data_IF_305684331168
#
_entry.id   IF_305684331168
#
_cell.length_a   1.000
_cell.length_b   1.000
_cell.length_c   1.000
_cell.angle_alpha   90.00
_cell.angle_beta   90.00
_cell.angle_gamma   90.00
#
_symmetry.space_group_name_H-M   'P 1'
#
loop_
_entity.id
_entity.type
_entity.pdbx_description
1 polymer ?
#
# COMPACT_ATOMS: atom_id res chain seq x y z
N UNK A 1 -34.57 20.06 8.08
CA UNK A 1 -33.90 19.58 9.70
C UNK A 1 -33.09 18.92 9.07
N UNK A 2 -31.58 19.96 8.70
CA UNK A 2 -30.20 19.46 8.61
C UNK A 2 -29.52 17.97 9.18
N UNK A 3 -29.65 16.88 9.25
CA UNK A 3 -29.08 16.27 10.29
C UNK A 3 -27.28 15.82 9.71
N UNK A 4 -26.95 16.74 10.01
CA UNK A 4 -25.08 16.83 9.18
C UNK A 4 -24.72 16.32 10.54
N UNK A 5 -24.56 15.19 10.64
CA UNK A 5 -23.13 14.43 12.13
C UNK A 5 -21.82 15.66 12.13
N UNK A 6 -22.14 16.74 13.59
CA UNK A 6 -21.32 17.37 14.12
C UNK A 6 -20.32 16.55 14.33
N UNK A 7 -19.43 15.77 13.09
CA UNK A 7 -18.20 15.00 13.89
C UNK A 7 -17.05 16.04 13.21
N UNK A 8 -16.72 16.78 13.92
CA UNK A 8 -15.58 17.78 14.17
C UNK A 8 -14.07 16.74 14.32
N UNK A 9 -13.77 15.39 14.27
CA UNK A 9 -12.38 14.92 14.28
C UNK A 9 -11.47 16.02 13.50
N UNK A 10 -10.78 16.46 14.42
CA UNK A 10 -9.60 17.09 14.24
C UNK A 10 -9.28 16.51 12.87
N UNK A 11 -8.93 16.76 11.77
CA UNK A 11 -8.30 16.87 10.40
C UNK A 11 -6.19 16.40 10.65
N UNK A 12 -5.93 15.48 10.62
CA UNK A 12 -4.28 15.35 10.91
C UNK A 12 -3.61 16.60 10.51
N UNK A 13 -3.04 17.09 10.91
CA UNK A 13 -2.04 17.98 11.03
C UNK A 13 -0.16 17.50 11.01
N UNK A 14 0.40 18.81 10.96
CA UNK A 14 2.08 18.37 11.06
C UNK A 14 2.48 18.09 12.16
N UNK A 15 1.66 18.19 13.85
CA UNK A 15 2.10 17.86 14.87
C UNK A 15 1.42 16.78 15.07
N UNK A 16 0.82 15.86 14.54
CA UNK A 16 0.12 14.37 14.31
C UNK A 16 1.83 13.38 13.95
N UNK A 17 2.05 12.81 14.90
CA UNK A 17 3.31 12.22 14.68
C UNK A 17 3.62 11.39 13.07
N UNK A 18 2.09 10.85 12.74
CA UNK A 18 2.14 10.25 11.93
C UNK A 18 1.71 10.97 10.37
N UNK A 19 1.68 12.20 10.35
CA UNK A 19 1.79 13.31 9.30
C UNK A 19 2.78 14.20 9.21
N UNK A 20 4.13 13.88 10.51
CA UNK A 20 4.84 14.81 10.72
C UNK A 20 5.94 15.33 9.20
N UNK A 21 5.91 14.38 8.69
CA UNK A 21 6.50 14.40 7.25
C UNK A 21 5.98 14.54 6.09
N UNK A 22 4.71 13.67 5.99
CA UNK A 22 3.98 13.50 5.02
C UNK A 22 3.38 15.57 4.96
N UNK A 23 3.43 16.05 3.63
CA UNK A 23 2.92 17.25 3.24
C UNK A 23 1.51 17.67 3.73
N UNK A 24 1.39 18.65 4.76
CA UNK A 24 -0.34 18.56 5.71
C UNK A 24 -1.02 19.82 4.53
N UNK A 25 -0.28 20.33 3.66
CA UNK A 25 -0.74 21.05 2.71
C UNK A 25 -1.52 20.67 1.74
N UNK A 26 -0.96 19.78 0.93
CA UNK A 26 -1.57 18.59 0.20
C UNK A 26 -2.46 17.59 0.46
N UNK A 27 -2.48 17.35 2.21
CA UNK A 27 -3.71 16.90 2.88
C UNK A 27 -5.18 17.54 2.72
N UNK A 28 -4.87 18.89 3.10
CA UNK A 28 -5.50 19.40 3.29
C UNK A 28 -6.59 19.85 2.08
N UNK A 29 -5.53 20.31 1.00
CA UNK A 29 -6.26 20.32 -0.39
C UNK A 29 -6.74 19.10 -1.03
N UNK A 30 -6.87 17.73 -0.51
CA UNK A 30 -7.23 16.51 -0.89
C UNK A 30 -8.25 16.55 -0.43
N UNK A 31 -8.35 16.66 1.20
CA UNK A 31 -9.49 16.30 2.05
C UNK A 31 -10.47 17.37 1.71
N UNK A 32 -10.25 18.75 1.50
CA UNK A 32 -10.84 19.81 0.98
C UNK A 32 -11.80 19.35 -0.26
N UNK A 33 -10.95 18.37 -1.75
CA UNK A 33 -11.41 18.32 -2.38
C UNK A 33 -12.83 17.34 -2.04
N UNK A 34 -11.94 16.06 -1.40
CA UNK A 34 -13.10 15.12 -0.65
C UNK A 34 -14.48 15.83 -0.26
N UNK A 35 -14.12 16.57 0.91
CA UNK A 35 -15.41 17.55 1.28
C UNK A 35 -16.02 18.18 0.38
N UNK A 36 -15.81 19.11 -0.63
CA UNK A 36 -16.43 19.70 -1.57
C UNK A 36 -17.05 19.20 -2.99
N UNK A 37 -16.95 17.83 -3.36
CA UNK A 37 -17.37 16.96 -4.38
C UNK A 37 -19.04 16.44 -4.00
N UNK A 38 -19.60 16.54 -4.91
CA UNK A 38 -20.55 15.71 -5.33
C UNK A 38 -20.78 14.34 -5.10
N UNK A 39 -21.37 13.85 -5.88
CA UNK A 39 -21.11 12.11 -5.52
C UNK A 39 -19.91 11.70 -6.49
N UNK A 40 -19.04 10.56 -5.77
CA UNK A 40 -18.04 10.11 -6.34
C UNK A 40 -18.22 9.75 -7.76
N UNK A 41 -17.52 9.81 -8.89
CA UNK A 41 -17.12 9.68 -9.78
C UNK A 41 -15.95 8.58 -10.39
N UNK A 42 -16.41 7.46 -10.69
CA UNK A 42 -15.39 6.68 -11.45
C UNK A 42 -16.06 5.04 -11.08
N UNK A 43 -15.21 4.38 -12.29
CA UNK A 43 -15.84 2.84 -12.56
C UNK A 43 -15.44 1.95 -11.91
N UNK A 44 -15.74 0.73 -12.62
CA UNK A 44 -14.99 -0.51 -11.24
C UNK A 44 -15.36 -1.26 -12.90
N UNK A 45 -14.19 -2.44 -13.05
CA UNK A 45 -14.69 -3.54 -13.79
C UNK A 45 -13.71 -4.57 -13.50
N UNK A 46 -14.49 -5.95 -13.41
CA UNK A 46 -13.63 -7.14 -12.75
C UNK A 46 -13.54 -7.96 -14.05
N UNK A 47 -12.33 -8.93 -14.13
CA UNK A 47 -12.57 -9.75 -15.19
C UNK A 47 -11.57 -10.90 -14.58
N UNK A 48 -11.50 -11.87 -14.80
CA UNK A 48 -10.97 -13.33 -14.38
C UNK A 48 -11.75 -14.04 -13.43
N UNK A 49 -13.27 -13.62 -13.40
CA UNK A 49 -13.74 -14.54 -12.41
C UNK A 49 -14.84 -14.48 -12.86
N UNK A 50 -15.98 -15.63 -12.21
CA UNK A 50 -17.57 -15.76 -12.61
C UNK A 50 -18.52 -14.83 -11.72
N UNK A 51 -19.50 -14.22 -12.43
CA UNK A 51 -20.68 -13.12 -12.03
C UNK A 51 -20.62 -13.60 -10.34
N UNK A 52 -21.04 -15.10 -9.76
CA UNK A 52 -21.12 -15.37 -8.89
C UNK A 52 -20.38 -14.97 -7.45
N UNK A 53 -18.64 -14.78 -7.78
CA UNK A 53 -18.08 -14.60 -6.79
C UNK A 53 -17.90 -12.44 -6.73
N UNK A 54 -18.59 -12.48 -7.29
CA UNK A 54 -18.49 -10.71 -6.97
C UNK A 54 -19.81 -10.25 -7.02
N UNK A 55 -19.68 -9.21 -5.91
CA UNK A 55 -21.05 -8.68 -5.06
C UNK A 55 -20.40 -6.81 -4.87
N UNK A 56 -21.02 -6.32 -5.98
CA UNK A 56 -21.12 -4.32 -5.50
C UNK A 56 -21.22 -4.50 -4.46
N UNK A 57 -20.56 -3.57 -3.60
CA UNK A 57 -21.08 -3.01 -2.12
C UNK A 57 -22.48 -2.15 -2.37
N UNK A 58 -23.31 -2.76 -1.90
CA UNK A 58 -25.01 -2.56 -1.24
C UNK A 58 -24.76 -2.38 -0.34
N UNK A 59 -24.10 -2.32 0.39
CA UNK A 59 -24.20 -2.49 1.89
C UNK A 59 -22.74 -2.11 2.58
N UNK A 60 -22.41 -1.15 2.65
CA UNK A 60 -20.81 -0.36 2.60
C UNK A 60 -20.55 -0.91 4.41
N UNK A 61 -21.47 -0.52 5.34
CA UNK A 61 -21.07 -0.73 6.45
C UNK A 61 -20.62 -2.15 7.17
N UNK A 62 -21.01 -3.10 6.84
CA UNK A 62 -20.91 -4.33 6.83
C UNK A 62 -19.16 -4.73 6.09
N UNK A 63 -19.12 -4.25 4.95
CA UNK A 63 -17.81 -4.40 4.54
C UNK A 63 -16.84 -4.03 4.37
N UNK A 64 -17.12 -2.64 5.49
CA UNK A 64 -15.95 -1.77 6.26
C UNK A 64 -15.52 -2.47 7.73
N UNK A 65 -16.39 -3.69 8.45
CA UNK A 65 -16.19 -3.41 9.20
C UNK A 65 -13.99 -4.19 9.60
N UNK A 66 -13.97 -3.90 10.53
CA UNK A 66 -12.19 -4.32 10.87
C UNK A 66 -11.75 -3.36 10.21
N UNK A 67 -11.62 -1.89 9.78
CA UNK A 67 -10.82 -2.05 8.97
C UNK A 67 -10.31 -0.51 9.68
N UNK A 68 -8.48 -0.62 9.72
CA UNK A 68 -7.96 0.19 10.80
C UNK A 68 -7.30 1.39 9.55
N UNK A 69 -6.80 2.38 10.27
CA UNK A 69 -5.77 2.99 9.26
C UNK A 69 -4.82 3.30 10.52
N UNK A 70 -3.60 3.98 9.86
CA UNK A 70 -2.44 4.12 10.90
C UNK A 70 -2.11 5.89 10.35
N UNK A 71 -3.32 6.40 11.35
CA UNK A 71 -3.14 7.91 11.60
C UNK A 71 -4.10 8.85 10.85
N UNK A 72 -4.66 7.87 9.96
CA UNK A 72 -5.29 8.59 8.82
C UNK A 72 -7.35 8.17 9.57
N UNK A 73 -7.50 8.40 10.86
CA UNK A 73 -8.99 7.92 11.06
C UNK A 73 -9.73 8.71 10.49
N UNK A 74 -9.56 10.14 10.68
CA UNK A 74 -10.63 11.36 10.24
C UNK A 74 -10.53 11.25 8.84
N UNK A 75 -9.55 10.57 7.65
CA UNK A 75 -9.67 10.41 6.39
C UNK A 75 -10.74 8.96 6.31
N UNK A 76 -10.50 8.19 7.15
CA UNK A 76 -10.97 6.54 7.17
C UNK A 76 -12.46 6.95 7.17
N UNK A 77 -12.70 7.83 8.04
CA UNK A 77 -14.46 8.11 8.14
C UNK A 77 -14.99 8.71 7.32
N UNK A 78 -14.51 9.83 6.91
CA UNK A 78 -14.77 10.34 5.44
C UNK A 78 -14.83 9.32 3.98
N UNK A 79 -13.84 8.53 4.08
CA UNK A 79 -14.46 7.17 3.48
C UNK A 79 -15.55 6.72 3.39
N UNK A 80 -15.67 6.10 4.70
CA UNK A 80 -16.65 5.17 4.96
C UNK A 80 -18.23 6.16 4.65
N UNK A 81 -18.39 7.29 5.07
CA UNK A 81 -19.49 8.31 4.63
C UNK A 81 -19.15 8.17 3.44
N UNK A 82 -18.98 8.00 2.34
CA UNK A 82 -19.11 8.20 0.96
C UNK A 82 -18.47 6.90 -0.24
N UNK A 83 -18.33 5.87 0.30
CA UNK A 83 -18.04 4.50 -0.40
C UNK A 83 -19.26 4.21 -1.30
N UNK A 84 -18.66 4.62 -2.71
CA UNK A 84 -20.00 4.72 -4.07
C UNK A 84 -19.85 3.40 -4.29
N UNK A 85 -18.99 2.96 -4.57
CA UNK A 85 -19.30 1.32 -5.25
C UNK A 85 -17.76 0.58 -4.46
N UNK A 86 -17.60 -0.22 -5.06
CA UNK A 86 -16.53 -1.50 -4.96
C UNK A 86 -16.41 -3.20 -5.05
N UNK A 87 -15.36 -3.67 -4.79
CA UNK A 87 -15.67 -4.92 -5.09
C UNK A 87 -15.19 -5.51 -3.91
N UNK A 88 -16.28 -7.12 -3.30
CA UNK A 88 -16.29 -7.71 -2.81
C UNK A 88 -16.04 -9.07 -3.66
N UNK A 89 -14.88 -9.64 -3.20
CA UNK A 89 -14.64 -11.22 -4.21
C UNK A 89 -14.75 -11.91 -2.86
N UNK A 90 -15.59 -12.85 -2.98
CA UNK A 90 -15.42 -14.29 -2.25
C UNK A 90 -15.08 -16.01 -2.86
N UNK A 91 -13.45 -16.29 -2.70
CA UNK A 91 -13.12 -16.84 -3.29
C UNK A 91 -13.34 -18.14 -2.61
N UNK A 92 -14.11 -19.02 -3.33
CA UNK A 92 -14.02 -20.24 -2.44
C UNK A 92 -13.43 -21.87 -2.88
N UNK A 93 -12.71 -21.56 -4.55
CA UNK A 93 -11.44 -22.19 -4.58
C UNK A 93 -10.65 -21.73 -5.32
N UNK A 94 -9.62 -22.59 -6.16
CA UNK A 94 -8.59 -22.13 -6.74
C UNK A 94 -8.82 -21.60 -8.24
N UNK A 95 -8.01 -20.28 -8.23
CA UNK A 95 -8.52 -19.59 -9.35
C UNK A 95 -6.62 -19.48 -9.85
N UNK A 96 -6.67 -20.30 -11.50
CA UNK A 96 -5.42 -20.07 -12.47
C UNK A 96 -5.23 -18.88 -13.02
N UNK A 97 -5.93 -18.19 -13.26
CA UNK A 97 -5.54 -17.12 -13.95
C UNK A 97 -5.90 -15.54 -13.18
N UNK A 98 -5.77 -14.95 -13.50
CA UNK A 98 -5.76 -13.51 -12.44
C UNK A 98 -6.80 -12.73 -12.36
N UNK A 99 -7.42 -12.92 -11.00
CA UNK A 99 -8.77 -11.84 -11.27
C UNK A 99 -7.87 -10.35 -11.20
N UNK A 100 -8.74 -9.61 -12.32
CA UNK A 100 -8.24 -8.26 -12.26
C UNK A 100 -9.24 -7.31 -11.95
N UNK A 101 -9.41 -6.22 -11.50
CA UNK A 101 -10.32 -5.29 -10.67
C UNK A 101 -9.56 -4.00 -11.28
N UNK A 102 -9.90 -3.13 -11.89
CA UNK A 102 -9.86 -2.04 -12.29
C UNK A 102 -11.16 -0.75 -12.43
N UNK A 103 -9.94 -0.09 -11.47
CA UNK A 103 -10.56 1.45 -10.62
C UNK A 103 -10.63 2.45 -11.48
N UNK A 104 -11.11 3.15 -12.34
CA UNK A 104 -10.92 4.80 -13.15
C UNK A 104 -12.05 5.39 -12.40
N UNK A 105 -10.96 6.94 -12.80
CA UNK A 105 -11.55 7.80 -12.30
C UNK A 105 -10.80 9.60 -12.95
N UNK A 106 -11.91 10.23 -13.07
CA UNK A 106 -11.44 11.62 -13.63
C UNK A 106 -11.89 12.86 -12.97
N UNK A 107 -12.73 12.66 -11.81
CA UNK A 107 -12.50 13.22 -10.57
C UNK A 107 -12.43 12.42 -9.50
N UNK A 108 -12.78 12.30 -8.17
CA UNK A 108 -12.66 11.93 -6.80
C UNK A 108 -13.32 10.63 -7.25
N UNK A 109 -13.07 9.54 -6.51
CA UNK A 109 -13.53 8.14 -6.17
C UNK A 109 -13.03 7.67 -5.14
N UNK A 110 -14.10 6.59 -4.32
CA UNK A 110 -13.68 6.33 -3.40
C UNK A 110 -14.22 5.00 -3.05
N UNK A 111 -13.52 4.07 -3.67
CA UNK A 111 -13.91 2.41 -3.82
C UNK A 111 -13.53 2.09 -2.23
N UNK A 112 -13.89 0.98 -2.66
CA UNK A 112 -13.82 -0.09 -1.23
C UNK A 112 -13.30 -2.02 -2.37
N UNK A 113 -12.71 -2.17 -1.53
CA UNK A 113 -12.04 -4.19 -2.17
C UNK A 113 -12.39 -4.01 -0.64
N UNK A 114 -12.80 -5.55 -1.24
CA UNK A 114 -12.36 -6.76 0.45
C UNK A 114 -12.52 -8.03 -0.52
N UNK A 115 -11.44 -8.49 -0.04
CA UNK A 115 -11.45 -10.16 -0.41
C UNK A 115 -11.02 -10.79 0.49
N UNK A 116 -12.30 -12.44 0.54
CA UNK A 116 -12.19 -13.31 1.11
C UNK A 116 -11.95 -14.39 0.84
N UNK A 117 -10.76 -15.02 1.16
CA UNK A 117 -10.42 -16.17 0.86
C UNK A 117 -10.92 -17.23 1.91
N UNK A 118 -11.47 -19.01 1.02
CA UNK A 118 -11.87 -19.53 1.97
C UNK A 118 -10.97 -20.43 2.36
N UNK A 119 -10.46 -21.58 2.95
CA UNK A 119 -9.32 -22.19 3.68
C UNK A 119 -8.87 -22.59 2.19
N UNK A 120 -7.72 -22.94 2.09
CA UNK A 120 -6.69 -24.13 1.33
C UNK A 120 -6.99 -22.99 0.22
N UNK A 121 -7.51 -21.95 -0.37
CA UNK A 121 -7.51 -21.00 -1.70
C UNK A 121 -6.65 -20.55 -2.20
N UNK A 122 -6.33 -20.84 -3.21
CA UNK A 122 -5.19 -19.70 -3.94
C UNK A 122 -5.43 -19.00 -5.20
N UNK A 123 -5.11 -17.93 -4.89
CA UNK A 123 -5.42 -17.12 -6.14
C UNK A 123 -4.51 -15.49 -6.16
N UNK A 124 -4.75 -15.49 -7.34
CA UNK A 124 -4.13 -14.32 -7.56
C UNK A 124 -4.40 -12.92 -7.84
N UNK A 125 -4.59 -11.83 -7.84
CA UNK A 125 -5.33 -10.86 -7.78
C UNK A 125 -4.85 -9.34 -8.13
N UNK A 126 -5.16 -8.93 -9.47
CA UNK A 126 -4.30 -7.36 -9.80
C UNK A 126 -5.30 -6.18 -9.56
N UNK A 127 -5.00 -5.09 -8.96
CA UNK A 127 -5.75 -4.29 -9.13
C UNK A 127 -5.36 -2.69 -9.57
N UNK A 128 -6.01 -2.42 -10.10
CA UNK A 128 -5.18 -1.30 -10.79
C UNK A 128 -6.60 -0.12 -10.85
N UNK A 129 -5.62 0.77 -10.46
CA UNK A 129 -6.08 2.30 -10.02
C UNK A 129 -5.73 3.41 -10.85
N UNK A 130 -6.94 3.85 -11.97
CA UNK A 130 -6.61 4.72 -12.94
C UNK A 130 -7.19 6.44 -12.81
N UNK A 131 -6.25 7.00 -12.73
CA UNK A 131 -6.75 8.71 -12.30
C UNK A 131 -6.11 9.29 -13.33
N UNK A 132 -7.10 9.36 -14.40
CA UNK A 132 -7.55 10.13 -15.11
C UNK A 132 -7.47 11.48 -15.17
N UNK A 133 -7.05 12.59 -15.77
CA UNK A 133 -7.54 14.24 -16.04
C UNK A 133 -6.67 14.74 -14.80
N UNK A 134 -6.86 16.17 -14.88
CA UNK A 134 -5.86 16.96 -13.80
C UNK A 134 -6.95 16.81 -12.15
N UNK A 135 -6.31 16.88 -11.60
CA UNK A 135 -7.02 17.08 -10.16
C UNK A 135 -7.88 15.86 -9.57
N UNK A 136 -7.73 14.82 -10.23
CA UNK A 136 -8.62 13.73 -9.92
C UNK A 136 -7.98 12.43 -8.51
N UNK A 137 -8.68 12.21 -7.67
CA UNK A 137 -8.04 11.47 -6.51
C UNK A 137 -8.99 9.88 -6.58
N UNK A 138 -8.24 9.58 -5.68
CA UNK A 138 -8.72 7.98 -5.33
C UNK A 138 -8.29 7.57 -4.19
N UNK A 139 -9.34 7.69 -3.19
CA UNK A 139 -9.31 7.36 -1.74
C UNK A 139 -9.81 5.59 -1.46
N UNK A 140 -8.88 4.54 -1.13
CA UNK A 140 -8.87 3.45 -1.65
C UNK A 140 -9.13 2.73 -0.37
N UNK A 141 -9.89 2.05 0.59
CA UNK A 141 -10.06 1.28 1.51
C UNK A 141 -9.47 -0.53 0.69
N UNK A 142 -9.22 -1.41 1.59
CA UNK A 142 -8.99 -2.55 1.18
C UNK A 142 -8.50 -3.19 2.26
N UNK A 143 -9.94 -4.71 2.51
CA UNK A 143 -9.54 -5.31 3.33
C UNK A 143 -9.50 -6.97 3.12
N UNK A 144 -8.08 -7.94 3.25
CA UNK A 144 -7.94 -9.01 2.31
C UNK A 144 -7.63 -9.54 3.85
N UNK A 145 -8.76 -11.12 3.99
CA UNK A 145 -8.77 -12.15 4.74
C UNK A 145 -8.70 -13.19 4.24
N UNK A 146 -7.76 -14.04 4.47
CA UNK A 146 -7.03 -15.11 4.26
C UNK A 146 -7.07 -15.92 5.28
N UNK A 147 -8.08 -16.96 4.90
CA UNK A 147 -8.55 -18.05 6.29
C UNK A 147 -7.13 -19.08 6.02
N UNK A 148 -7.75 -20.23 6.64
CA UNK A 148 -6.16 -21.09 7.12
C UNK A 148 -5.85 -21.91 5.97
N UNK A 149 -4.54 -21.60 5.58
CA UNK A 149 -3.95 -22.58 5.12
C UNK A 149 -4.49 -21.79 3.30
N UNK A 150 -4.78 -20.75 2.81
CA UNK A 150 -5.38 -19.57 1.91
C UNK A 150 -3.61 -19.19 1.33
N UNK A 151 -3.30 -19.27 0.37
CA UNK A 151 -2.22 -18.45 -0.58
C UNK A 151 -2.71 -17.15 -1.17
N UNK A 152 -2.67 -16.05 -1.13
CA UNK A 152 -3.44 -15.23 -1.65
C UNK A 152 -1.94 -13.98 -2.32
N UNK A 153 -1.81 -13.80 -3.49
CA UNK A 153 -1.18 -12.61 -4.46
C UNK A 153 -1.70 -11.74 -4.19
N UNK A 154 -1.68 -10.25 -4.10
CA UNK A 154 -2.12 -9.11 -4.35
C UNK A 154 -1.28 -7.83 -4.85
N UNK A 155 -1.33 -7.66 -5.77
CA UNK A 155 -0.67 -6.66 -6.73
C UNK A 155 -1.57 -5.75 -7.13
N UNK A 156 -1.37 -3.90 -6.53
CA UNK A 156 -1.74 -3.15 -6.61
C UNK A 156 -0.88 -2.23 -7.29
N UNK A 157 -1.27 -1.69 -8.84
CA UNK A 157 -1.00 -0.90 -9.16
C UNK A 157 -1.53 0.30 -9.28
N UNK A 158 -0.76 1.74 -8.91
CA UNK A 158 -1.64 3.11 -8.64
C UNK A 158 -0.88 3.74 -10.33
N UNK A 159 -1.62 4.08 -10.90
CA UNK A 159 -1.21 4.94 -12.07
C UNK A 159 -2.22 6.99 -11.84
N UNK A 160 -1.20 7.58 -12.01
CA UNK A 160 -1.96 9.21 -12.19
C UNK A 160 -1.21 9.83 -12.85
N UNK A 161 -1.51 11.34 -12.28
CA UNK A 161 -0.66 12.32 -12.89
C UNK A 161 0.12 13.06 -11.90
N UNK A 162 0.64 14.18 -12.56
CA UNK A 162 1.28 15.23 -12.03
C UNK A 162 0.45 16.01 -11.12
N UNK A 163 -1.10 15.75 -11.15
CA UNK A 163 -2.17 16.56 -10.42
C UNK A 163 -3.18 15.95 -9.59
N UNK A 164 -2.66 14.41 -9.35
CA UNK A 164 -3.54 13.56 -8.95
C UNK A 164 -3.25 12.94 -7.72
N UNK A 165 -4.15 12.78 -6.64
CA UNK A 165 -3.44 12.31 -5.44
C UNK A 165 -4.19 10.62 -4.83
N UNK A 166 -3.58 9.78 -4.50
CA UNK A 166 -3.89 8.65 -4.12
C UNK A 166 -4.11 8.46 -2.44
N UNK A 167 -4.79 7.66 -1.77
CA UNK A 167 -5.24 6.97 -0.55
C UNK A 167 -4.85 5.71 -0.57
N UNK A 168 -4.72 5.04 0.23
CA UNK A 168 -5.03 3.76 0.06
C UNK A 168 -4.96 3.05 1.87
N UNK A 169 -5.77 2.72 2.19
CA UNK A 169 -5.57 1.77 3.40
C UNK A 169 -6.11 0.42 3.50
N UNK A 170 -5.33 -0.28 3.73
CA UNK A 170 -4.89 -1.83 3.34
C UNK A 170 -4.93 -2.62 4.39
N UNK A 171 -5.83 -3.62 5.08
CA UNK A 171 -5.75 -4.17 6.31
C UNK A 171 -5.71 -5.48 5.37
N UNK A 172 -4.96 -6.30 6.13
CA UNK A 172 -4.86 -7.84 5.64
C UNK A 172 -4.63 -8.38 7.29
N UNK A 173 -5.50 -9.82 6.95
CA UNK A 173 -5.65 -10.58 8.12
C UNK A 173 -5.39 -12.03 7.83
N UNK A 174 -4.32 -12.60 8.00
CA UNK A 174 -4.06 -14.16 7.89
C UNK A 174 -4.16 -14.86 9.13
N UNK A 175 -4.92 -16.23 8.81
CA UNK A 175 -4.92 -17.17 9.51
C UNK A 175 -3.96 -18.42 9.82
N UNK A 176 -4.38 -19.50 10.33
CA UNK A 176 -3.63 -20.24 10.42
C UNK A 176 -3.24 -20.86 9.22
N UNK A 177 -1.56 -21.18 8.63
CA UNK A 177 -0.90 -21.53 7.72
C UNK A 177 -1.17 -20.59 6.54
N UNK A 178 -1.94 -19.44 6.72
CA UNK A 178 -2.30 -18.89 5.31
C UNK A 178 -0.88 -17.63 5.12
N UNK A 179 -0.94 -17.50 3.86
CA UNK A 179 0.15 -17.00 2.73
C UNK A 179 -0.25 -15.91 2.18
N UNK A 180 0.28 -14.56 2.67
CA UNK A 180 -0.48 -13.34 2.01
C UNK A 180 0.67 -12.47 1.84
N UNK A 181 0.74 -12.42 -0.05
CA UNK A 181 1.89 -11.31 -0.60
C UNK A 181 1.33 -9.97 -1.08
N UNK A 182 1.87 -8.70 -0.87
CA UNK A 182 1.29 -7.91 -1.38
C UNK A 182 2.36 -6.67 -1.98
N UNK A 183 1.91 -6.55 -3.39
CA UNK A 183 3.09 -5.41 -3.61
C UNK A 183 2.01 -4.19 -3.85
N UNK A 184 2.79 -3.20 -3.99
CA UNK A 184 1.89 -2.00 -4.14
C UNK A 184 3.25 -1.33 -5.19
N UNK A 185 2.98 -0.60 -6.01
CA UNK A 185 3.45 0.72 -7.64
C UNK A 185 2.59 1.64 -7.24
N UNK A 186 3.47 3.18 -7.37
CA UNK A 186 2.58 4.14 -7.65
C UNK A 186 3.78 4.61 -8.69
N UNK A 187 2.66 5.39 -9.69
CA UNK A 187 3.44 5.93 -10.80
C UNK A 187 2.77 7.36 -10.93
N UNK A 188 2.98 8.42 -10.98
CA UNK A 188 2.85 9.62 -11.00
C UNK A 188 2.19 10.50 -10.47
N UNK A 189 1.53 10.29 -9.57
CA UNK A 189 0.45 11.04 -8.35
C UNK A 189 1.61 12.33 -8.07
N UNK A 190 0.85 13.69 -7.86
CA UNK A 190 1.54 14.35 -7.18
C UNK A 190 1.90 14.02 -5.58
N UNK A 191 1.00 13.03 -4.97
CA UNK A 191 0.92 12.89 -3.63
C UNK A 191 0.06 11.69 -3.71
N UNK A 192 0.92 10.59 -2.75
CA UNK A 192 0.36 9.30 -2.53
C UNK A 192 0.39 8.83 -1.06
N UNK A 193 -0.37 8.59 -0.56
CA UNK A 193 -0.23 8.09 0.87
C UNK A 193 -0.56 6.58 1.10
N UNK A 194 0.13 5.46 1.68
CA UNK A 194 -0.01 4.44 1.63
C UNK A 194 0.13 4.06 2.95
N UNK A 195 -1.12 3.44 3.57
CA UNK A 195 -1.03 3.03 4.93
C UNK A 195 -1.82 0.91 4.71
N UNK A 196 -0.77 0.71 5.26
CA UNK A 196 -0.67 -1.04 5.36
C UNK A 196 -0.82 -1.60 6.42
N UNK A 197 -1.65 -2.43 6.92
CA UNK A 197 -1.92 -3.01 8.30
C UNK A 197 -2.07 -4.27 7.88
N UNK A 198 -1.05 -5.24 8.36
CA UNK A 198 -0.15 -7.10 8.36
C UNK A 198 -1.05 -7.68 9.74
N UNK A 199 -1.96 -8.38 9.95
CA UNK A 199 -1.99 -8.92 11.31
C UNK A 199 -2.08 -10.38 11.10
N UNK A 200 -1.11 -11.18 11.47
CA UNK A 200 -1.16 -12.40 11.72
C UNK A 200 -1.86 -12.78 12.81
N UNK A 201 -2.69 -13.54 12.72
CA UNK A 201 -3.65 -14.22 13.86
C UNK A 201 -3.85 -15.50 14.25
N UNK A 202 -2.86 -16.56 13.61
CA UNK A 202 -2.76 -17.80 14.06
C UNK A 202 -1.38 -18.02 13.71
N UNK A 203 -1.19 -19.24 14.18
CA UNK A 203 0.48 -19.68 13.82
C UNK A 203 0.38 -20.11 12.76
N UNK A 204 1.82 -20.31 12.22
CA UNK A 204 2.54 -20.55 10.75
C UNK A 204 1.70 -19.37 9.50
N UNK A 205 1.15 -18.21 9.99
CA UNK A 205 0.74 -17.04 9.12
C UNK A 205 2.12 -16.85 8.44
N UNK A 206 2.01 -16.39 7.05
CA UNK A 206 3.26 -15.53 6.54
C UNK A 206 2.76 -14.63 5.59
N UNK A 207 3.00 -13.43 5.98
CA UNK A 207 2.88 -12.38 5.35
C UNK A 207 4.22 -11.40 4.73
N UNK A 208 3.85 -11.00 3.32
CA UNK A 208 5.17 -10.33 2.77
C UNK A 208 4.49 -9.43 2.47
N UNK A 209 5.14 -8.47 2.35
CA UNK A 209 4.75 -6.64 2.37
C UNK A 209 6.16 -6.43 1.03
N UNK A 210 5.96 -5.81 -0.24
CA UNK A 210 6.20 -5.56 -1.10
C UNK A 210 6.18 -4.07 -1.82
N UNK A 211 6.96 -3.27 -2.07
CA UNK A 211 6.55 -1.81 -2.71
C UNK A 211 8.02 -1.49 -3.45
N UNK A 212 7.57 -0.98 -4.73
CA UNK A 212 8.57 -0.77 -5.89
C UNK A 212 8.28 0.69 -6.63
N UNK A 213 8.73 1.39 -6.21
CA UNK A 213 8.32 2.96 -6.64
C UNK A 213 9.81 4.08 -7.46
N UNK A 214 9.53 4.84 -8.40
CA UNK A 214 10.06 5.98 -9.29
C UNK A 214 9.20 7.42 -8.72
N UNK A 215 10.21 7.70 -8.44
CA UNK A 215 9.53 9.25 -8.08
C UNK A 215 10.24 10.43 -8.67
N UNK A 216 9.57 11.40 -9.33
CA UNK A 216 10.25 12.05 -10.03
C UNK A 216 9.59 13.59 -9.52
N UNK A 217 10.43 14.65 -9.91
CA UNK A 217 10.28 15.73 -10.15
C UNK A 217 9.04 16.54 -8.46
N UNK A 218 8.36 16.92 -8.01
CA UNK A 218 7.80 17.09 -6.57
C UNK A 218 6.89 15.97 -6.23
N UNK A 219 6.81 15.00 -6.68
CA UNK A 219 6.14 14.18 -6.09
C UNK A 219 6.01 13.17 -4.66
N UNK A 220 5.32 13.04 -4.25
CA UNK A 220 4.97 12.66 -2.50
C UNK A 220 4.84 11.12 -2.30
N UNK A 221 5.46 10.11 -1.76
CA UNK A 221 5.15 9.10 -1.33
C UNK A 221 5.29 9.02 0.20
N UNK A 222 4.03 8.74 0.75
CA UNK A 222 3.92 8.65 1.74
C UNK A 222 3.77 7.43 2.59
N UNK A 223 4.47 6.16 2.75
CA UNK A 223 4.46 5.24 3.19
C UNK A 223 4.80 4.92 4.71
N UNK A 224 2.98 3.87 5.17
CA UNK A 224 2.92 3.74 6.59
C UNK A 224 2.61 2.19 6.88
N UNK A 225 3.03 1.37 7.31
CA UNK A 225 3.48 0.31 7.98
C UNK A 225 2.96 -0.32 9.04
N UNK A 226 2.60 -1.50 9.50
CA UNK A 226 2.27 -2.48 10.65
C UNK A 226 2.26 -3.45 10.23
N UNK A 227 3.48 -4.51 10.88
CA UNK A 227 3.45 -6.01 10.81
C UNK A 227 3.10 -6.02 12.42
N UNK A 228 1.40 -6.86 12.56
CA UNK A 228 1.38 -6.96 14.10
C UNK A 228 1.25 -8.45 14.20
N UNK A 229 2.21 -9.63 14.86
CA UNK A 229 2.15 -10.42 15.54
C UNK A 229 1.23 -10.83 16.46
N UNK A 230 0.02 -10.98 16.55
CA UNK A 230 -0.91 -11.47 17.66
C UNK A 230 -0.68 -13.08 18.03
N UNK A 231 -0.19 -13.47 17.42
CA UNK A 231 0.11 -15.23 17.75
C UNK A 231 1.94 -15.61 17.46
N UNK A 232 2.15 -16.66 17.57
CA UNK A 232 3.51 -17.27 17.78
C UNK A 232 3.66 -18.11 16.74
N UNK A 233 4.82 -18.09 16.46
CA UNK A 233 5.50 -18.99 15.05
C UNK A 233 4.72 -18.46 13.72
N UNK A 234 5.06 -17.17 13.92
CA UNK A 234 4.38 -16.25 12.53
C UNK A 234 5.66 -15.70 11.85
N UNK A 235 5.45 -15.66 10.67
CA UNK A 235 6.45 -15.32 10.13
C UNK A 235 5.96 -13.66 8.88
N UNK A 236 6.49 -12.65 9.03
CA UNK A 236 6.49 -11.47 8.19
C UNK A 236 8.04 -10.65 7.42
N UNK A 237 7.60 -10.08 6.63
CA UNK A 237 8.89 -9.78 5.86
C UNK A 237 8.45 -8.46 4.57
N UNK A 238 9.33 -7.11 5.20
CA UNK A 238 8.47 -6.15 4.23
C UNK A 238 9.93 -5.81 3.33
N UNK A 239 9.79 -5.58 2.07
CA UNK A 239 10.68 -4.75 1.30
C UNK A 239 10.20 -3.88 0.33
N UNK A 240 10.46 -2.92 1.06
CA UNK A 240 10.18 -1.51 0.28
C UNK A 240 11.42 -0.60 -0.60
N UNK A 241 11.28 -0.38 -1.40
CA UNK A 241 12.41 0.28 -2.45
C UNK A 241 11.88 1.41 -3.16
N UNK A 242 12.53 2.35 -3.07
CA UNK A 242 12.14 3.46 -4.17
C UNK A 242 13.46 4.07 -4.22
N UNK A 243 13.23 4.73 -5.61
CA UNK A 243 14.27 5.51 -6.27
C UNK A 243 13.40 7.29 -6.53
N UNK A 244 14.28 7.90 -6.29
CA UNK A 244 13.73 9.56 -5.87
C UNK A 244 14.58 10.27 -6.93
N UNK A 245 14.03 10.87 -7.63
CA UNK A 245 15.18 11.96 -8.76
C UNK A 245 14.01 13.41 -8.35
N UNK A 246 15.20 14.81 -8.98
CA UNK A 246 14.50 15.93 -8.77
C UNK A 246 14.01 16.46 -7.23
N UNK A 247 12.92 16.69 -6.84
CA UNK A 247 12.92 17.23 -5.69
C UNK A 247 11.68 16.46 -5.00
N UNK A 248 11.90 15.01 -5.29
CA UNK A 248 11.04 14.39 -5.37
C UNK A 248 11.01 13.75 -3.42
N UNK A 249 9.96 13.45 -2.76
CA UNK A 249 10.22 13.52 -1.14
C UNK A 249 9.31 11.55 -0.94
N UNK A 250 10.31 10.74 -0.77
CA UNK A 250 9.20 9.80 0.59
C UNK A 250 9.55 9.43 1.85
N UNK A 251 8.58 9.58 2.49
CA UNK A 251 8.56 8.79 3.89
C UNK A 251 8.70 7.47 4.09
N UNK A 252 8.89 7.00 5.35
CA UNK A 252 8.24 5.42 4.98
C UNK A 252 8.48 5.74 6.81
N UNK A 253 7.26 5.03 7.12
CA UNK A 253 7.02 4.82 8.84
C UNK A 253 6.37 3.75 8.41
N UNK A 254 7.42 2.49 9.45
CA UNK A 254 6.89 1.27 9.38
C UNK A 254 7.10 0.45 11.42
N UNK A 255 6.16 0.03 11.44
CA UNK A 255 6.21 -0.69 12.76
C UNK A 255 6.35 -2.36 12.45
N UNK A 256 7.06 -2.72 13.57
CA UNK A 256 6.70 -4.62 13.70
C UNK A 256 6.12 -4.72 15.40
N UNK A 257 5.44 -5.06 15.66
CA UNK A 257 4.51 -5.47 16.38
C UNK A 257 4.36 -6.57 16.92
N UNK A 258 5.11 -7.28 17.86
CA UNK A 258 5.04 -8.55 18.95
C UNK A 258 4.18 -8.36 19.89
N UNK A 259 3.30 -9.14 20.19
CA UNK A 259 2.43 -9.19 21.17
C UNK A 259 2.71 -10.06 22.41
N UNK A 260 2.49 -9.79 23.46
CA UNK A 260 3.04 -10.35 24.32
C UNK A 260 2.20 -12.29 24.10
N UNK A 261 3.58 -13.30 24.96
CA UNK A 261 2.75 -13.97 24.41
C UNK A 261 3.22 -14.95 22.44
N UNK A 262 3.77 -14.13 21.55
CA UNK A 262 3.35 -14.37 20.55
C UNK A 262 5.09 -14.70 20.49
N UNK A 263 5.35 -15.55 21.43
CA UNK A 263 6.64 -16.31 20.89
C UNK A 263 7.52 -16.81 19.64
N UNK A 264 8.72 -17.38 19.27
CA UNK A 264 8.61 -17.70 18.04
C UNK A 264 8.52 -17.16 16.64
N UNK A 265 8.02 -15.69 16.97
CA UNK A 265 7.55 -14.39 15.68
C UNK A 265 9.62 -14.48 15.04
N UNK A 266 9.20 -14.27 13.36
CA UNK A 266 10.47 -14.41 12.91
C UNK A 266 9.78 -12.94 11.35
N UNK A 267 10.02 -11.56 11.95
CA UNK A 267 9.88 -10.65 11.59
C UNK A 267 10.86 -9.80 10.71
N UNK A 268 10.93 -9.41 9.98
CA UNK A 268 11.63 -8.82 9.31
C UNK A 268 11.09 -7.18 8.56
N UNK A 269 11.66 -6.09 8.62
CA UNK A 269 11.95 -5.13 7.74
C UNK A 269 12.98 -4.37 6.99
N UNK A 270 12.60 -4.20 5.57
CA UNK A 270 13.48 -3.78 4.86
C UNK A 270 13.56 -2.53 3.82
N UNK A 271 13.89 -1.29 3.92
CA UNK A 271 13.33 -0.03 3.81
C UNK A 271 15.04 0.40 2.74
N UNK A 272 14.69 0.62 1.19
CA UNK A 272 15.95 1.05 0.58
C UNK A 272 15.29 2.01 -0.42
N UNK A 273 16.54 2.94 -0.34
CA UNK A 273 16.13 4.09 -1.28
C UNK A 273 17.55 4.62 -2.11
N UNK A 274 17.28 4.91 -3.45
CA UNK A 274 18.48 5.21 -4.32
C UNK A 274 17.93 6.62 -4.73
N UNK A 275 18.44 7.41 -4.09
CA UNK A 275 18.67 9.10 -4.74
C UNK A 275 19.46 9.55 -6.04
N UNK A 276 18.83 10.16 -7.06
CA UNK A 276 19.32 10.33 -8.46
C UNK A 276 20.17 11.77 -8.23
N UNK A 277 19.16 12.89 -7.44
CA UNK A 277 19.35 13.68 -7.01
C UNK A 277 19.54 14.06 -5.67
N UNK A 278 20.24 15.69 -5.40
CA UNK A 278 20.93 15.68 -4.26
C UNK A 278 19.70 16.76 -3.87
N UNK A 279 18.73 17.39 -4.24
CA UNK A 279 17.25 17.74 -3.71
C UNK A 279 16.18 16.57 -3.22
N UNK A 280 16.32 15.19 -3.74
CA UNK A 280 15.11 14.60 -3.56
C UNK A 280 15.40 14.11 -1.91
N UNK A 281 14.53 14.05 -0.99
CA UNK A 281 13.90 13.46 0.16
C UNK A 281 13.96 12.57 0.46
N UNK A 282 14.44 11.83 1.20
CA UNK A 282 13.83 10.67 2.05
C UNK A 282 13.90 10.98 3.90
N UNK A 283 12.59 10.65 4.35
CA UNK A 283 12.68 10.43 6.08
C UNK A 283 12.22 8.82 6.21
N UNK A 284 13.04 8.30 6.73
CA UNK A 284 12.48 6.98 7.55
C UNK A 284 12.84 6.64 8.83
N UNK A 285 11.80 5.64 9.29
CA UNK A 285 11.45 5.53 10.71
C UNK A 285 10.99 4.47 10.82
N UNK A 286 11.72 3.35 10.49
CA UNK A 286 11.24 1.80 11.42
C UNK A 286 11.63 1.97 12.74
N UNK A 287 10.43 0.85 13.08
CA UNK A 287 10.25 0.53 15.02
C UNK A 287 10.31 -0.53 14.74
N UNK A 288 10.42 -0.94 16.04
CA UNK A 288 10.21 -2.54 17.11
C UNK A 288 9.61 -2.25 18.04
N UNK A 289 8.31 -2.91 18.22
CA UNK A 289 7.62 -2.87 19.68
C UNK A 289 7.52 -4.59 19.92
N UNK A 290 8.39 -4.74 20.78
CA UNK A 290 8.36 -6.90 21.06
C UNK A 290 8.27 -7.08 22.58
N UNK A 291 7.15 -7.72 22.73
CA UNK A 291 5.91 -7.87 23.98
C UNK A 291 6.60 -9.70 24.48
N UNK A 292 7.11 -9.89 23.44
CA UNK A 292 7.55 -11.60 23.56
C UNK A 292 8.93 -11.69 23.15
N UNK A 293 9.53 -13.44 23.69
CA UNK A 293 10.35 -13.86 23.91
C UNK A 293 10.90 -14.82 22.97
N UNK A 294 12.43 -15.44 22.42
CA UNK A 294 12.52 -16.27 21.32
C UNK A 294 11.84 -15.73 20.27
N UNK A 295 12.47 -14.44 19.68
CA UNK A 295 12.06 -13.87 18.33
C UNK A 295 13.19 -14.08 17.82
N UNK A 296 13.06 -13.23 17.06
CA UNK A 296 14.25 -13.23 15.67
C UNK A 296 13.27 -12.14 14.50
N UNK A 297 12.95 -10.71 15.10
CA UNK A 297 13.13 -9.87 14.25
C UNK A 297 14.14 -8.66 14.33
N UNK A 298 13.99 -7.92 13.25
CA UNK A 298 14.85 -6.99 12.61
C UNK A 298 14.53 -5.89 11.74
N UNK A 299 14.90 -4.60 11.72
CA UNK A 299 14.56 -3.49 10.36
C UNK A 299 16.28 -2.85 9.88
N UNK A 300 15.97 -2.62 8.43
CA UNK A 300 17.21 -2.16 7.64
C UNK A 300 16.19 -1.24 7.19
N UNK A 301 17.36 0.17 6.85
CA UNK A 301 16.74 1.24 6.13
C UNK A 301 18.06 2.12 5.78
N UNK A 302 18.14 1.76 4.61
CA UNK A 302 19.09 2.33 3.69
C UNK A 302 19.04 3.28 2.54
N UNK A 303 19.82 4.67 2.95
CA UNK A 303 19.46 5.83 1.39
C UNK A 303 20.74 6.17 1.06
N UNK A 304 21.04 6.01 0.05
CA UNK A 304 22.13 6.29 -0.80
C UNK A 304 22.19 6.84 -2.40
N UNK A 305 23.17 7.73 -2.81
CA UNK A 305 23.39 7.87 -4.07
C UNK A 305 23.16 6.81 -4.76
N UNK A 306 22.85 6.57 -6.27
CA UNK A 306 23.36 6.04 -7.17
C UNK A 306 24.74 5.72 -7.27
N UNK A 307 25.30 4.11 -7.47
CA UNK A 307 26.70 3.59 -7.25
C UNK A 307 27.28 4.07 -8.41
N UNK A 308 28.33 5.08 -8.82
CA UNK A 308 29.14 5.20 -9.45
C UNK A 308 29.85 4.25 -9.95
N UNK A 309 30.20 3.39 -9.88
CA UNK A 309 31.25 2.52 -10.53
C UNK A 309 30.19 1.74 -11.07
N UNK A 310 28.96 1.09 -10.75
CA UNK A 310 27.66 1.01 -12.00
C UNK A 310 27.92 1.45 -12.97
N UNK A 311 27.90 2.87 -12.49
CA UNK A 311 27.33 3.91 -13.84
C UNK A 311 28.97 3.61 -14.73
N UNK A 312 29.50 4.06 -14.14
CA UNK A 312 31.40 3.96 -15.33
C UNK A 312 30.76 2.66 -15.77
N UNK A 313 30.86 1.65 -15.28
CA UNK A 313 31.01 0.47 -16.24
C UNK A 313 29.90 0.68 -17.65
N UNK A 314 28.88 1.28 -17.53
CA UNK A 314 27.69 1.01 -17.82
C UNK A 314 28.54 2.00 -19.23
N UNK A 315 28.76 3.44 -18.31
CA UNK A 315 29.31 4.13 -19.21
C UNK A 315 30.56 4.39 -20.20
N UNK A 316 31.20 3.28 -19.66
CA UNK A 316 32.46 2.65 -20.94
C UNK A 316 32.48 1.74 -21.66
N UNK A 317 30.98 1.31 -21.86
CA UNK A 317 30.41 0.52 -22.81
C UNK A 317 29.72 1.43 -23.62
N UNK A 318 29.86 2.73 -23.81
CA UNK A 318 29.12 3.65 -24.36
C UNK A 318 27.57 3.59 -24.24
N UNK A 319 27.11 3.29 -23.53
CA UNK A 319 25.75 3.42 -23.08
C UNK A 319 25.54 5.08 -22.19
N UNK A 320 24.68 5.75 -23.13
CA UNK A 320 24.39 7.65 -22.42
C UNK A 320 24.11 7.51 -20.87
N UNK A 321 25.04 8.41 -20.41
CA UNK A 321 24.52 8.64 -18.93
C UNK A 321 22.84 8.26 -18.38
N UNK A 322 22.24 9.05 -18.98
CA UNK A 322 20.23 8.96 -18.36
C UNK A 322 20.22 7.69 -18.99
N UNK A 323 20.60 7.12 -20.08
CA UNK A 323 19.85 5.31 -20.44
C UNK A 323 21.04 4.30 -19.15
N UNK A 324 22.17 4.66 -18.82
CA UNK A 324 22.86 3.92 -18.07
C UNK A 324 22.18 3.98 -16.36
N UNK A 325 21.67 5.64 -15.81
CA UNK A 325 21.14 5.69 -14.86
C UNK A 325 19.41 4.98 -14.93
N UNK A 326 19.23 4.47 -15.61
CA UNK A 326 17.97 4.18 -15.80
C UNK A 326 17.88 2.72 -15.43
N UNK A 327 18.61 1.98 -16.30
CA UNK A 327 19.14 0.72 -16.17
C UNK A 327 19.63 0.26 -14.83
N UNK A 328 19.98 0.97 -14.16
CA UNK A 328 20.63 0.65 -12.48
C UNK A 328 19.12 0.68 -11.59
N UNK A 329 18.32 1.78 -11.86
CA UNK A 329 17.34 2.09 -11.29
C UNK A 329 16.00 1.26 -11.30
N UNK A 330 16.73 0.69 -12.87
CA UNK A 330 15.12 -0.92 -13.03
C UNK A 330 15.37 -1.85 -12.56
N UNK A 331 16.97 -2.11 -12.43
CA UNK A 331 17.97 -3.09 -11.67
C UNK A 331 17.76 -3.57 -10.50
N UNK A 332 17.55 -2.26 -9.77
CA UNK A 332 17.37 -2.11 -8.52
C UNK A 332 15.97 -2.10 -8.07
N UNK A 333 14.67 -1.92 -8.72
CA UNK A 333 13.70 -2.10 -8.17
C UNK A 333 12.87 -3.17 -9.16
N UNK A 334 13.73 -4.00 -9.90
CA UNK A 334 13.14 -5.43 -10.04
C UNK A 334 13.43 -6.51 -9.63
N UNK A 335 14.21 -6.47 -8.33
CA UNK A 335 14.64 -7.14 -7.23
C UNK A 335 13.35 -7.57 -6.24
N UNK A 336 12.58 -6.28 -6.40
CA UNK A 336 11.33 -6.13 -5.75
C UNK A 336 10.09 -6.93 -6.16
N UNK A 337 9.84 -7.00 -7.78
CA UNK A 337 9.37 -7.90 -8.73
C UNK A 337 9.73 -9.28 -8.30
N UNK A 338 10.78 -9.50 -8.89
CA UNK A 338 11.40 -11.10 -8.88
C UNK A 338 11.09 -11.84 -7.00
N UNK A 339 11.34 -10.95 -6.34
CA UNK A 339 11.06 -11.67 -4.62
C UNK A 339 9.57 -11.79 -4.46
N UNK A 340 8.64 -10.70 -5.12
CA UNK A 340 7.38 -10.86 -5.07
C UNK A 340 6.68 -12.48 -6.11
N UNK A 341 7.40 -12.61 -6.76
CA UNK A 341 7.35 -13.95 -7.68
C UNK A 341 7.83 -15.15 -7.30
N UNK A 342 9.09 -15.21 -6.37
CA UNK A 342 8.92 -16.44 -5.80
C UNK A 342 8.18 -16.79 -5.19
N UNK A 343 7.41 -18.29 -5.19
CA UNK A 343 6.57 -18.68 -4.29
C UNK A 343 7.03 -19.29 -3.38
#
# INVERSE_FOLDING_TARGET
>A
MDNTPNNTEKLPDRFCEDWRFGAPHLHATAVAQLMHLGKAQGSVTITGVEDAAICRVQDAQDALQGLRSIGSDALLALHRSRVADGAVLRLEHDYEEPITILYETEGVFTPLTRIVAAPGVHARIIERHVCRGGNSAMFTARIISAAAGANISVELQEEGSSTSRALNITNIMAAEGAAVRHLTTHANHAWAREETTAELTAPAADVRLFSANRLEARQILDQHTRQLHSCGGCFSNLLYKNVLDGYATAVFAGNIYVSPGAHDTDAYQSNRNMLLSENACIHSLPGLEILADRVRCSHGSASAPMDEEQLFYLLSRGIPRHQAQLLVAEGFLQDVAERFAEQ
#
